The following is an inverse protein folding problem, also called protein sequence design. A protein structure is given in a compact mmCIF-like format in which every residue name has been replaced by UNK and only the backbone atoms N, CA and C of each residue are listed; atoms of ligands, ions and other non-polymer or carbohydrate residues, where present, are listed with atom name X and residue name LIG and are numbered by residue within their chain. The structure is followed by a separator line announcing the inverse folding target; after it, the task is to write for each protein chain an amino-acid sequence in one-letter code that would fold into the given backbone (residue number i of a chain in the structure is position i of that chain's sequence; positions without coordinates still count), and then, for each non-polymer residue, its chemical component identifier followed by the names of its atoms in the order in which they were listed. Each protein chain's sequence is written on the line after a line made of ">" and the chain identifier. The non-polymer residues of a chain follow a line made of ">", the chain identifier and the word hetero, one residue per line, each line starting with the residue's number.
data_IF_476902101566
#
_entry.id   IF_476902101566
#
_cell.length_a   1.000
_cell.length_b   1.000
_cell.length_c   1.000
_cell.angle_alpha   90.00
_cell.angle_beta   90.00
_cell.angle_gamma   90.00
#
_symmetry.space_group_name_H-M   'P 1'
#
loop_
_entity.id
_entity.type
_entity.pdbx_description
1 polymer ?
#
# COMPACT_ATOMS: atom_id res chain seq x y z
N UNK A 1 18.58 30.79 -2.56
CA UNK A 1 18.81 30.98 -3.90
C UNK A 1 19.25 29.69 -4.65
N UNK A 2 18.11 29.10 -4.79
CA UNK A 2 18.45 28.17 -6.15
C UNK A 2 16.91 27.56 -6.49
N UNK A 3 16.42 28.32 -7.44
CA UNK A 3 15.00 28.23 -8.14
C UNK A 3 15.86 27.36 -9.35
N UNK A 4 15.62 26.39 -9.95
CA UNK A 4 15.93 25.72 -10.60
C UNK A 4 15.92 23.96 -10.37
N UNK A 5 14.57 24.09 -10.96
CA UNK A 5 14.22 22.57 -11.73
C UNK A 5 12.86 21.75 -11.49
N UNK A 6 12.02 23.26 -12.49
CA UNK A 6 10.90 23.04 -13.23
C UNK A 6 10.92 21.94 -13.99
N UNK A 7 10.74 20.84 -13.93
CA UNK A 7 9.74 19.71 -14.26
C UNK A 7 9.86 20.51 -16.09
N UNK A 8 10.09 20.13 -17.33
CA UNK A 8 9.62 20.93 -18.69
C UNK A 8 8.58 19.70 -18.85
N UNK A 9 7.47 20.45 -18.13
CA UNK A 9 6.12 19.68 -18.59
C UNK A 9 5.82 20.31 -20.28
N UNK A 10 5.36 19.95 -20.94
CA UNK A 10 5.36 20.91 -22.07
C UNK A 10 4.00 21.55 -22.21
N UNK A 11 4.42 23.11 -22.42
CA UNK A 11 3.46 24.65 -22.10
C UNK A 11 2.02 23.99 -22.30
N UNK A 12 1.27 24.37 -21.28
CA UNK A 12 -0.16 24.23 -21.02
C UNK A 12 -1.16 25.30 -22.30
N UNK A 13 -0.92 24.69 -23.25
CA UNK A 13 -2.05 24.94 -24.43
C UNK A 13 -3.50 25.23 -24.58
N UNK A 14 -4.44 25.44 -23.64
CA UNK A 14 -5.44 25.54 -23.61
C UNK A 14 -6.21 26.16 -22.13
N UNK A 15 -6.82 27.09 -22.27
CA UNK A 15 -7.63 27.96 -21.14
C UNK A 15 -8.30 26.83 -20.41
N UNK A 16 -8.65 25.30 -20.40
CA UNK A 16 -9.71 24.72 -19.44
C UNK A 16 -8.73 24.49 -18.43
N UNK A 17 -9.38 25.02 -17.11
CA UNK A 17 -8.49 24.34 -16.29
C UNK A 17 -8.86 22.87 -15.62
N UNK A 18 -7.41 22.17 -16.16
CA UNK A 18 -7.98 20.53 -15.99
C UNK A 18 -8.30 20.19 -14.51
N UNK A 19 -9.38 19.01 -14.19
CA UNK A 19 -9.91 18.99 -13.31
C UNK A 19 -8.49 18.20 -12.33
N UNK A 20 -8.53 18.64 -11.57
CA UNK A 20 -7.89 17.21 -10.21
C UNK A 20 -9.01 15.77 -9.77
N UNK A 21 -8.30 15.23 -10.28
CA UNK A 21 -8.74 13.72 -10.44
C UNK A 21 -7.96 12.71 -9.66
N UNK A 22 -8.79 11.95 -9.10
CA UNK A 22 -7.93 10.48 -8.04
C UNK A 22 -8.29 9.51 -8.67
N UNK A 23 -7.69 8.15 -9.04
CA UNK A 23 -8.23 7.14 -9.34
C UNK A 23 -7.89 6.01 -8.66
N UNK A 24 -8.40 5.21 -8.02
CA UNK A 24 -7.75 4.20 -7.10
C UNK A 24 -7.22 3.15 -8.48
N UNK A 25 -5.86 2.11 -7.84
CA UNK A 25 -5.55 1.36 -9.12
C UNK A 25 -6.56 0.09 -10.03
N UNK A 26 -7.63 -0.06 -9.11
CA UNK A 26 -8.86 -0.73 -8.94
C UNK A 26 -9.78 0.19 -10.44
N UNK A 27 -9.81 1.22 -10.43
CA UNK A 27 -10.43 2.00 -11.41
C UNK A 27 -9.75 2.46 -12.20
N UNK A 28 -8.73 2.45 -12.11
CA UNK A 28 -7.72 2.48 -13.89
C UNK A 28 -7.90 1.20 -14.31
N UNK A 29 -7.31 -0.08 -13.76
CA UNK A 29 -7.64 -0.95 -14.49
C UNK A 29 -9.04 -1.39 -14.82
N UNK A 30 -9.82 -1.13 -14.08
CA UNK A 30 -11.17 -1.42 -14.70
C UNK A 30 -11.47 -0.19 -16.08
N UNK A 31 -11.20 0.81 -16.11
CA UNK A 31 -11.08 1.96 -17.58
C UNK A 31 -10.21 0.77 -18.64
N UNK A 32 -8.87 0.95 -18.21
CA UNK A 32 -7.89 0.57 -19.32
C UNK A 32 -8.73 -0.70 -19.43
N UNK A 33 -9.27 -1.94 -19.03
CA UNK A 33 -9.59 -3.21 -19.57
C UNK A 33 -11.38 -2.91 -20.54
N UNK A 34 -11.90 -2.23 -19.51
CA UNK A 34 -13.26 -2.21 -20.66
C UNK A 34 -13.17 -1.31 -22.10
N UNK A 35 -11.85 -0.51 -21.84
CA UNK A 35 -11.73 -0.05 -23.26
C UNK A 35 -10.44 -0.49 -24.32
N UNK A 36 -10.00 -1.67 -23.64
CA UNK A 36 -9.38 -2.69 -24.29
C UNK A 36 -10.45 -3.52 -24.89
N UNK A 37 -11.30 -3.97 -23.97
CA UNK A 37 -12.80 -5.16 -24.79
C UNK A 37 -13.85 -4.05 -26.00
N UNK A 38 -13.86 -3.21 -25.68
CA UNK A 38 -14.52 -2.35 -26.46
C UNK A 38 -13.61 -1.80 -27.75
N UNK A 39 -12.75 -1.85 -27.72
CA UNK A 39 -11.75 -1.42 -28.96
C UNK A 39 -11.63 -2.56 -29.48
N UNK A 40 -11.37 -3.58 -28.97
CA UNK A 40 -11.22 -5.36 -29.58
C UNK A 40 -12.47 -5.74 -29.96
N UNK A 41 -13.70 -4.83 -29.75
CA UNK A 41 -14.73 -5.85 -30.29
C UNK A 41 -14.86 -4.82 -31.54
N UNK A 42 -14.02 -4.15 -32.17
CA UNK A 42 -14.03 -3.03 -33.03
C UNK A 42 -15.17 -1.79 -32.83
N UNK A 43 -15.40 -1.43 -31.87
CA UNK A 43 -15.95 -0.10 -31.13
C UNK A 43 -14.96 0.90 -31.71
N UNK A 44 -15.46 2.00 -32.24
CA UNK A 44 -14.80 3.00 -32.61
C UNK A 44 -13.92 3.61 -31.23
N UNK A 45 -13.25 4.02 -31.11
CA UNK A 45 -12.28 4.33 -29.96
C UNK A 45 -13.06 5.92 -28.99
N UNK A 46 -13.77 6.65 -30.23
CA UNK A 46 -14.58 8.19 -29.22
C UNK A 46 -15.71 7.35 -28.85
N UNK A 47 -16.43 6.63 -29.24
CA UNK A 47 -17.90 5.84 -28.88
C UNK A 47 -17.56 5.12 -27.83
N UNK A 48 -16.50 4.12 -27.89
CA UNK A 48 -15.82 3.73 -26.50
C UNK A 48 -15.90 4.73 -25.16
N UNK A 49 -14.88 6.06 -25.30
CA UNK A 49 -15.22 6.66 -24.27
C UNK A 49 -16.20 7.49 -23.80
N UNK A 50 -17.17 7.32 -24.68
CA UNK A 50 -18.43 7.77 -24.65
C UNK A 50 -19.90 6.76 -23.65
N UNK A 51 -19.32 5.79 -23.71
CA UNK A 51 -19.78 4.74 -23.28
C UNK A 51 -19.00 4.68 -21.90
N UNK A 52 -17.78 4.70 -21.54
CA UNK A 52 -16.96 4.66 -20.81
C UNK A 52 -17.70 5.89 -19.18
N UNK A 53 -17.76 6.67 -20.40
CA UNK A 53 -18.49 8.48 -19.73
C UNK A 53 -19.91 8.20 -18.86
N UNK A 54 -20.53 7.51 -19.34
CA UNK A 54 -22.00 7.51 -19.27
C UNK A 54 -22.41 6.44 -17.94
N UNK A 55 -21.59 5.65 -17.81
CA UNK A 55 -21.15 4.61 -16.77
C UNK A 55 -20.26 5.42 -15.73
N UNK A 56 -19.84 6.62 -15.53
CA UNK A 56 -18.98 6.78 -14.45
C UNK A 56 -20.23 8.14 -13.53
N UNK A 57 -20.39 7.40 -12.11
CA UNK A 57 -21.34 8.12 -11.47
C UNK A 57 -20.31 9.84 -10.95
N UNK A 58 -19.25 9.97 -10.78
CA UNK A 58 -18.16 10.49 -10.10
C UNK A 58 -18.24 12.35 -11.17
N UNK A 59 -18.92 13.10 -10.46
CA UNK A 59 -18.55 14.21 -11.24
C UNK A 59 -17.16 14.70 -11.93
N UNK A 60 -16.04 14.42 -11.15
CA UNK A 60 -14.75 14.67 -11.68
C UNK A 60 -14.13 14.15 -12.22
N UNK A 61 -14.81 12.76 -12.11
CA UNK A 61 -13.94 11.50 -13.08
C UNK A 61 -14.71 11.70 -14.61
N UNK A 62 -15.93 12.00 -14.45
CA UNK A 62 -16.88 12.78 -15.88
C UNK A 62 -16.11 13.61 -16.07
N UNK A 63 -15.91 14.52 -15.77
CA UNK A 63 -14.89 15.97 -16.19
C UNK A 63 -14.02 15.73 -16.97
N UNK A 64 -12.68 14.33 -16.71
CA UNK A 64 -11.61 14.08 -17.21
C UNK A 64 -11.88 13.54 -18.31
N UNK A 65 -13.00 12.56 -18.65
CA UNK A 65 -13.25 11.89 -20.01
C UNK A 65 -14.16 12.72 -20.76
N UNK A 66 -14.84 13.91 -19.98
CA UNK A 66 -15.03 14.91 -20.96
C UNK A 66 -14.34 15.79 -21.74
N UNK A 67 -13.33 16.02 -21.35
CA UNK A 67 -11.92 16.28 -22.00
C UNK A 67 -11.40 15.55 -23.19
N UNK A 68 -11.25 14.36 -22.34
CA UNK A 68 -10.69 13.30 -23.07
C UNK A 68 -11.85 12.85 -24.41
N UNK A 69 -12.59 12.97 -24.52
CA UNK A 69 -13.44 12.68 -25.44
C UNK A 69 -13.18 13.91 -26.47
N UNK A 70 -13.70 15.42 -26.38
CA UNK A 70 -13.35 16.58 -27.02
C UNK A 70 -11.93 16.51 -27.69
N UNK A 71 -10.70 16.57 -26.91
CA UNK A 71 -9.31 16.01 -27.98
C UNK A 71 -9.20 15.04 -28.58
N UNK A 72 -9.78 14.10 -28.09
CA UNK A 72 -10.20 12.80 -29.47
C UNK A 72 -10.82 13.15 -30.64
N UNK A 73 -12.20 13.34 -30.06
CA UNK A 73 -12.87 13.61 -31.35
C UNK A 73 -12.22 15.21 -32.32
N UNK A 74 -11.45 15.75 -31.44
CA UNK A 74 -11.07 17.18 -32.28
C UNK A 74 -9.41 16.57 -33.11
N UNK A 75 -9.90 14.51 -33.24
CA UNK A 75 -8.39 14.30 -34.13
C UNK A 75 -7.01 14.26 -33.39
N UNK A 76 -6.63 14.07 -31.73
CA UNK A 76 -5.72 14.60 -30.82
C UNK A 76 -5.78 12.98 -30.64
N UNK A 77 -4.07 12.45 -30.64
CA UNK A 77 -4.11 10.88 -29.98
C UNK A 77 -4.60 10.74 -28.34
N UNK A 78 -4.90 9.74 -27.98
CA UNK A 78 -5.27 9.35 -26.43
C UNK A 78 -4.48 9.53 -25.46
N UNK A 79 -3.20 9.25 -26.02
CA UNK A 79 -2.00 9.45 -25.23
C UNK A 79 -1.43 11.00 -25.14
N UNK A 80 -1.75 11.62 -25.85
CA UNK A 80 -1.66 13.03 -25.79
C UNK A 80 -2.61 13.66 -24.78
N UNK A 81 -3.95 13.48 -24.59
CA UNK A 81 -5.24 13.86 -23.65
C UNK A 81 -4.85 12.90 -22.49
N UNK A 82 -4.68 11.92 -22.48
CA UNK A 82 -4.24 11.15 -21.19
C UNK A 82 -3.04 11.90 -20.71
N UNK A 83 -1.96 12.08 -21.31
CA UNK A 83 -0.66 12.75 -20.56
C UNK A 83 -0.84 13.83 -20.18
N UNK A 84 -2.30 14.78 -20.05
CA UNK A 84 -2.63 16.36 -19.00
C UNK A 84 -2.82 15.53 -17.80
N UNK A 85 -3.43 14.06 -17.48
CA UNK A 85 -3.76 13.56 -16.70
C UNK A 85 -2.43 12.63 -15.74
N UNK A 86 -1.13 12.44 -16.17
CA UNK A 86 -0.32 11.65 -15.81
C UNK A 86 -0.19 11.26 -14.48
N UNK A 87 -0.20 12.60 -13.42
CA UNK A 87 -1.03 11.88 -11.98
C UNK A 87 -1.55 11.13 -12.14
N UNK A 88 -2.66 10.58 -12.82
CA UNK A 88 -3.67 9.36 -12.87
C UNK A 88 -3.12 8.24 -13.81
N UNK A 89 -2.58 8.33 -14.77
CA UNK A 89 -1.99 7.46 -15.31
C UNK A 89 -0.92 6.84 -15.36
N UNK A 90 -0.03 7.64 -15.10
CA UNK A 90 1.52 7.14 -15.05
C UNK A 90 2.41 7.53 -16.21
N UNK A 91 3.87 7.95 -16.49
CA UNK A 91 4.14 8.12 -18.02
C UNK A 91 4.36 6.34 -18.63
N UNK A 92 4.06 5.63 -17.82
CA UNK A 92 4.39 4.33 -18.58
C UNK A 92 3.15 3.97 -19.28
N UNK A 93 2.14 3.56 -18.67
CA UNK A 93 0.43 3.73 -19.22
C UNK A 93 0.64 4.88 -20.06
N UNK A 94 0.79 5.76 -20.27
CA UNK A 94 0.57 7.26 -21.34
C UNK A 94 1.51 6.77 -22.54
N UNK A 95 2.81 6.14 -22.32
CA UNK A 95 3.58 5.59 -23.59
C UNK A 95 3.26 4.26 -23.88
N UNK A 96 2.65 3.44 -23.19
CA UNK A 96 2.46 2.04 -24.01
C UNK A 96 1.09 2.39 -24.96
N UNK A 97 0.16 3.17 -24.32
CA UNK A 97 -0.62 3.84 -25.39
C UNK A 97 -0.53 4.58 -26.43
N UNK A 98 0.81 5.44 -26.23
CA UNK A 98 1.02 6.14 -27.33
C UNK A 98 2.09 5.37 -28.52
N UNK A 99 2.45 4.33 -28.24
CA UNK A 99 3.10 3.47 -28.57
C UNK A 99 2.29 2.31 -29.56
N UNK A 100 0.88 2.13 -29.02
CA UNK A 100 0.16 1.57 -29.53
C UNK A 100 -1.10 2.22 -30.20
N UNK A 101 -1.13 3.68 -30.22
CA UNK A 101 -1.60 4.18 -31.02
C UNK A 101 -0.83 4.84 -32.82
N UNK A 102 0.36 5.04 -32.13
CA UNK A 102 1.29 5.38 -33.38
C UNK A 102 2.00 3.77 -34.36
N UNK A 103 1.53 2.85 -33.84
CA UNK A 103 2.30 1.50 -34.47
C UNK A 103 0.86 0.78 -34.60
N UNK A 104 -0.56 1.17 -34.17
CA UNK A 104 -1.91 1.07 -35.21
C UNK A 104 -2.04 -0.55 -34.19
N UNK A 105 -1.27 -0.83 -33.12
CA UNK A 105 -1.78 -2.07 -32.11
C UNK A 105 -2.29 -1.59 -30.70
N UNK A 106 -3.13 -0.68 -31.12
CA UNK A 106 -3.82 0.03 -29.47
C UNK A 106 -4.33 -0.81 -28.90
N UNK A 107 -5.01 -1.86 -29.55
CA UNK A 107 -5.91 -2.53 -28.42
C UNK A 107 -4.47 -3.60 -27.87
N UNK A 108 -3.56 -4.74 -28.25
CA UNK A 108 -3.23 -5.19 -27.61
C UNK A 108 -2.28 -4.29 -26.79
N UNK A 109 -1.69 -3.41 -26.89
CA UNK A 109 -1.50 -2.74 -25.78
C UNK A 109 -2.19 -2.10 -24.31
N UNK A 110 -3.36 -1.85 -25.28
CA UNK A 110 -4.24 -1.71 -23.76
C UNK A 110 -4.48 -3.14 -22.67
N UNK A 111 -5.13 -4.07 -23.81
CA UNK A 111 -4.83 -5.77 -22.82
C UNK A 111 -3.78 -5.62 -22.25
N UNK A 112 -2.25 -5.22 -22.64
CA UNK A 112 -0.81 -6.03 -21.60
C UNK A 112 -1.35 -4.69 -20.77
N UNK A 113 -1.52 -3.66 -20.62
CA UNK A 113 -1.13 -2.65 -19.72
C UNK A 113 -2.66 -2.83 -18.77
N UNK A 114 -3.99 -3.70 -19.33
CA UNK A 114 -4.87 -4.02 -18.50
C UNK A 114 -4.00 -4.70 -17.49
N UNK A 115 -3.73 -5.88 -17.79
CA UNK A 115 -2.79 -7.07 -16.87
C UNK A 115 -1.62 -6.55 -16.06
N UNK A 116 -1.33 -5.11 -16.38
CA UNK A 116 -0.31 -4.62 -15.78
C UNK A 116 -0.59 -4.39 -14.36
N UNK A 117 -2.08 -3.39 -14.88
CA UNK A 117 -2.27 -2.55 -13.65
C UNK A 117 -3.45 -3.54 -12.56
N UNK A 118 -3.64 -5.26 -13.08
CA UNK A 118 -4.10 -6.12 -12.46
C UNK A 118 -3.01 -6.93 -11.74
N UNK A 119 -1.44 -7.23 -12.20
CA UNK A 119 -0.91 -7.50 -10.84
C UNK A 119 -0.39 -6.60 -10.00
N UNK A 120 -0.50 -4.79 -10.46
CA UNK A 120 -0.02 -4.12 -9.34
C UNK A 120 -1.61 -4.32 -8.13
N UNK A 121 -2.60 -4.51 -8.47
CA UNK A 121 -3.87 -4.17 -7.91
C UNK A 121 -3.42 -5.35 -6.95
N UNK A 122 -3.61 -6.88 -7.53
CA UNK A 122 -2.90 -8.35 -6.95
C UNK A 122 -2.25 -8.26 -5.76
N UNK A 123 -0.88 -7.36 -5.90
CA UNK A 123 0.02 -7.61 -5.28
C UNK A 123 -0.71 -6.72 -3.99
N UNK A 124 -0.89 -5.36 -4.43
CA UNK A 124 -1.12 -4.54 -3.06
C UNK A 124 -2.33 -5.43 -2.56
N UNK A 125 -3.36 -5.95 -3.11
CA UNK A 125 -4.40 -6.83 -2.48
C UNK A 125 -4.26 -7.66 -1.56
N UNK A 126 -2.90 -8.49 -1.42
CA UNK A 126 -2.38 -9.31 -0.86
C UNK A 126 -2.02 -9.46 0.13
N UNK A 127 -0.73 -8.07 0.07
CA UNK A 127 -0.71 -7.47 1.35
C UNK A 127 -1.62 -6.65 2.32
N UNK A 128 -2.67 -6.40 1.99
CA UNK A 128 -3.90 -5.60 2.45
C UNK A 128 -4.68 -6.74 3.39
N UNK A 129 -4.81 -7.70 2.64
CA UNK A 129 -5.69 -9.35 2.74
C UNK A 129 -4.94 -9.89 4.07
N UNK A 130 -3.61 -10.31 3.69
CA UNK A 130 -3.17 -10.80 5.26
C UNK A 130 -3.13 -9.57 6.64
N UNK A 131 -3.47 -8.80 6.72
CA UNK A 131 -3.54 -7.78 8.00
C UNK A 131 -5.37 -7.99 8.28
N UNK A 132 -5.95 -8.59 7.63
CA UNK A 132 -7.86 -8.35 7.63
C UNK A 132 -8.11 -9.66 8.69
N UNK A 133 -7.16 -10.63 8.88
CA UNK A 133 -7.64 -11.50 9.63
C UNK A 133 -6.83 -11.25 11.27
N UNK A 134 -5.79 -11.07 11.38
CA UNK A 134 -5.40 -10.21 12.70
C UNK A 134 -6.09 -9.38 13.11
N UNK A 135 -6.65 -7.86 12.17
CA UNK A 135 -6.93 -7.24 12.91
C UNK A 135 -8.51 -7.80 13.52
N UNK A 136 -9.53 -8.09 12.47
CA UNK A 136 -10.95 -8.72 12.88
C UNK A 136 -10.56 -9.62 14.25
N UNK A 137 -9.98 -10.10 14.30
CA UNK A 137 -9.75 -10.94 15.86
C UNK A 137 -8.98 -10.47 16.83
N UNK A 138 -8.17 -9.38 16.50
CA UNK A 138 -7.61 -8.47 17.75
C UNK A 138 -8.85 -7.44 18.37
N UNK A 139 -9.98 -7.13 17.39
CA UNK A 139 -10.75 -6.42 17.57
C UNK A 139 -12.14 -6.72 18.57
N UNK A 140 -12.15 -7.78 18.16
CA UNK A 140 -13.61 -9.29 18.63
C UNK A 140 -13.03 -9.21 19.81
N UNK A 141 -11.71 -9.50 19.86
CA UNK A 141 -11.37 -9.92 21.45
C UNK A 141 -11.29 -8.96 22.12
N UNK A 142 -10.59 -7.30 21.69
CA UNK A 142 -10.76 -6.41 23.21
C UNK A 142 -12.34 -5.93 22.96
N UNK A 143 -12.97 -6.18 22.39
CA UNK A 143 -14.83 -6.09 22.50
C UNK A 143 -15.03 -6.84 23.12
N UNK A 144 -14.87 -7.61 23.20
CA UNK A 144 -15.55 -9.01 24.10
C UNK A 144 -15.14 -9.26 25.78
N UNK A 145 -13.68 -8.77 25.82
CA UNK A 145 -12.60 -8.51 27.17
C UNK A 145 -13.33 -7.50 27.61
N UNK A 146 -13.41 -6.23 26.53
CA UNK A 146 -13.94 -4.97 27.70
C UNK A 146 -15.70 -4.95 27.95
N UNK A 147 -16.18 -5.90 26.67
CA UNK A 147 -17.68 -6.11 27.70
C UNK A 147 -17.69 -6.54 28.85
N UNK A 148 -17.08 -8.15 29.05
CA UNK A 148 -16.72 -8.64 30.52
C UNK A 148 -16.72 -7.82 31.09
N UNK A 149 -15.32 -7.03 31.06
CA UNK A 149 -14.93 -6.05 32.08
C UNK A 149 -15.48 -5.10 32.51
N UNK A 150 -15.80 -4.19 31.55
CA UNK A 150 -16.37 -2.56 31.64
C UNK A 150 -18.49 -3.11 31.83
N UNK A 151 -18.93 -4.37 31.81
CA UNK A 151 -20.23 -4.33 31.69
C UNK A 151 -20.79 -5.36 32.89
N UNK A 152 -20.12 -6.67 33.39
CA UNK A 152 -20.45 -7.37 33.48
C UNK A 152 -19.74 -7.59 34.93
N UNK A 153 -18.49 -7.63 34.86
CA UNK A 153 -17.78 -7.34 36.29
C UNK A 153 -18.10 -6.58 37.19
N UNK A 154 -18.50 -5.32 36.77
CA UNK A 154 -19.04 -4.29 38.19
C UNK A 154 -20.23 -4.89 38.42
N UNK A 155 -21.00 -5.59 38.30
CA UNK A 155 -22.72 -6.52 39.01
C UNK A 155 -21.74 -7.00 39.53
N UNK A 156 -20.95 -8.19 39.37
CA UNK A 156 -20.27 -9.03 40.65
C UNK A 156 -19.75 -7.89 42.05
N UNK A 157 -18.84 -7.05 41.84
CA UNK A 157 -17.93 -6.54 42.46
C UNK A 157 -19.25 -6.04 44.23
N UNK A 158 -20.60 -5.56 44.19
CA UNK A 158 -20.84 -5.76 45.65
C UNK A 158 -20.80 -7.15 46.19
N UNK A 159 -20.84 -8.27 45.36
CA UNK A 159 -21.07 -9.47 45.96
C UNK A 159 -19.71 -10.01 46.70
N UNK A 160 -18.50 -9.28 45.63
CA UNK A 160 -17.35 -9.38 46.66
C UNK A 160 -17.11 -8.35 47.77
N UNK A 161 -17.45 -7.28 47.54
CA UNK A 161 -17.17 -6.32 48.73
C UNK A 161 -18.33 -6.82 49.61
N UNK A 162 -19.41 -7.16 49.74
CA UNK A 162 -20.37 -7.36 51.11
C UNK A 162 -19.92 -8.83 51.64
N UNK A 163 -18.86 -9.71 50.92
CA UNK A 163 -18.47 -10.77 52.18
C UNK A 163 -16.71 -9.97 52.31
N UNK A 164 -16.65 -9.56 52.78
CA UNK A 164 -15.65 -9.11 53.54
C UNK A 164 -14.18 -9.54 53.36
N UNK A 165 -13.86 -10.17 52.65
CA UNK A 165 -12.56 -11.18 51.69
C UNK A 165 -11.54 -10.09 51.22
N UNK A 166 -10.15 -10.24 51.08
CA UNK A 166 -9.50 -9.92 50.73
C UNK A 166 -9.53 -10.27 49.67
N UNK A 167 -9.61 -9.71 48.47
CA UNK A 167 -9.82 -9.69 46.94
C UNK A 167 -8.20 -10.36 46.58
N UNK A 168 -7.86 -10.95 45.60
CA UNK A 168 -6.46 -11.49 44.72
C UNK A 168 -6.56 -9.96 44.11
N UNK A 169 -4.99 -10.18 43.85
CA UNK A 169 -3.94 -9.17 42.96
C UNK A 169 -4.59 -8.74 41.91
N UNK A 170 -5.25 -10.36 41.08
CA UNK A 170 -5.63 -10.10 39.58
C UNK A 170 -7.12 -9.06 39.48
N UNK A 171 -8.22 -10.03 40.47
CA UNK A 171 -9.11 -9.00 40.68
C UNK A 171 -8.95 -7.62 40.93
N UNK A 172 -8.46 -7.49 41.85
CA UNK A 172 -7.99 -5.31 42.12
C UNK A 172 -7.48 -4.85 41.12
N UNK A 173 -6.84 -5.57 40.27
CA UNK A 173 -6.41 -5.03 39.14
C UNK A 173 -7.48 -4.90 37.68
N UNK A 174 -8.03 -5.35 37.91
CA UNK A 174 -8.73 -6.14 36.86
C UNK A 174 -10.07 -5.22 37.13
N UNK A 175 -10.74 -5.04 38.29
CA UNK A 175 -11.19 -3.71 38.84
C UNK A 175 -10.73 -2.01 38.45
N UNK A 176 -9.50 -2.14 38.81
CA UNK A 176 -8.57 -0.89 38.16
C UNK A 176 -9.16 -0.54 36.84
N UNK A 177 -8.38 -1.83 35.95
CA UNK A 177 -8.66 -1.61 34.93
C UNK A 177 -9.98 -0.98 34.37
N UNK A 178 -11.33 -1.55 34.61
CA UNK A 178 -12.94 -1.62 34.54
C UNK A 178 -13.05 -0.30 34.97
N UNK A 179 -12.88 0.74 36.24
CA UNK A 179 -12.95 1.77 36.36
C UNK A 179 -12.12 3.03 35.45
N UNK A 180 -10.85 2.55 35.49
CA UNK A 180 -10.42 3.11 34.29
C UNK A 180 -11.06 3.18 32.88
N UNK A 181 -11.70 2.00 31.85
CA UNK A 181 -12.34 2.18 31.22
C UNK A 181 -13.98 2.73 31.15
N UNK A 182 -14.15 3.02 32.32
CA UNK A 182 -15.85 3.22 32.68
C UNK A 182 -15.54 4.82 32.54
N UNK A 183 -14.60 5.38 33.41
CA UNK A 183 -14.41 6.75 33.36
C UNK A 183 -13.97 6.95 32.12
N UNK A 184 -12.94 6.94 31.88
CA UNK A 184 -12.50 7.33 30.50
C UNK A 184 -11.99 6.95 29.71
N UNK A 185 -13.11 5.57 29.16
CA UNK A 185 -13.11 5.24 27.56
C UNK A 185 -13.31 5.69 26.40
N UNK A 186 -14.30 6.38 26.79
CA UNK A 186 -14.72 7.91 25.81
C UNK A 186 -13.20 8.22 25.54
N UNK A 187 -12.85 9.01 26.17
CA UNK A 187 -11.45 9.85 26.12
C UNK A 187 -10.22 8.80 25.37
N UNK A 188 -10.70 7.70 26.01
CA UNK A 188 -9.21 6.81 25.08
C UNK A 188 -10.02 6.64 23.77
N UNK A 189 -10.78 6.17 23.36
CA UNK A 189 -11.31 6.05 22.02
C UNK A 189 -11.60 7.26 21.29
N UNK A 190 -11.70 8.44 21.40
CA UNK A 190 -11.02 9.89 20.93
C UNK A 190 -9.64 10.22 20.95
N UNK A 191 -8.53 9.38 21.99
CA UNK A 191 -7.31 9.35 22.08
C UNK A 191 -6.83 9.08 21.14
N UNK A 192 -6.96 7.70 21.02
CA UNK A 192 -6.91 7.15 19.50
C UNK A 192 -6.98 7.18 17.95
N UNK A 193 -8.52 7.43 18.09
CA UNK A 193 -9.23 8.14 17.11
C UNK A 193 -7.74 9.66 16.21
N UNK A 194 -7.72 10.12 17.53
CA UNK A 194 -7.02 11.81 17.17
C UNK A 194 -5.54 11.44 16.70
N UNK A 195 -4.86 9.99 17.38
CA UNK A 195 -3.51 9.82 17.02
C UNK A 195 -3.06 9.48 15.97
N UNK A 196 -4.27 8.66 15.51
CA UNK A 196 -4.26 7.77 14.13
C UNK A 196 -4.27 9.29 13.10
N UNK A 197 -5.45 10.00 13.00
CA UNK A 197 -5.40 10.90 12.62
C UNK A 197 -4.13 11.67 12.15
N UNK A 198 -3.72 12.69 13.43
CA UNK A 198 -2.46 13.12 13.45
C UNK A 198 -1.58 11.76 13.21
N UNK A 199 -0.93 10.96 13.04
CA UNK A 199 0.11 10.12 11.83
C UNK A 199 -0.58 9.90 10.78
N UNK A 200 -1.55 10.03 10.16
CA UNK A 200 -2.12 10.41 9.21
C UNK A 200 -1.28 11.56 8.36
N UNK A 201 -1.92 12.45 9.38
CA UNK A 201 -1.40 14.06 8.97
C UNK A 201 0.12 14.36 8.72
N UNK A 202 0.85 13.69 9.73
CA UNK A 202 2.04 13.89 9.54
C UNK A 202 3.15 13.12 8.47
N UNK A 203 2.24 12.20 8.77
CA UNK A 203 3.05 11.20 7.34
C UNK A 203 2.81 11.91 5.90
N UNK A 204 1.68 12.49 6.04
CA UNK A 204 1.65 13.47 4.73
C UNK A 204 2.45 15.02 4.48
N UNK A 205 2.20 15.39 5.72
CA UNK A 205 2.91 16.88 5.84
C UNK A 205 4.58 16.34 6.19
N UNK A 206 5.00 15.75 7.12
CA UNK A 206 6.33 15.22 7.04
C UNK A 206 7.49 14.69 6.51
N UNK A 207 8.14 14.97 5.51
CA UNK A 207 8.83 13.99 4.75
C UNK A 207 9.80 13.60 5.81
N UNK A 208 10.44 13.95 6.74
CA UNK A 208 11.20 13.20 8.20
C UNK A 208 10.48 12.40 8.35
N UNK A 209 9.32 12.37 9.03
CA UNK A 209 8.68 11.65 9.88
C UNK A 209 8.53 10.38 8.90
N UNK A 210 8.09 10.55 7.53
CA UNK A 210 7.75 9.27 6.61
C UNK A 210 8.91 8.92 6.46
N UNK A 211 10.07 9.56 6.10
CA UNK A 211 11.22 8.54 5.95
C UNK A 211 11.72 7.71 7.12
N UNK A 212 11.53 8.24 8.49
CA UNK A 212 11.83 7.62 9.73
C UNK A 212 10.75 6.53 9.71
N UNK A 213 9.55 6.54 10.02
CA UNK A 213 8.75 5.09 9.68
C UNK A 213 8.84 4.13 8.34
N UNK A 214 9.38 4.35 7.19
CA UNK A 214 9.64 3.71 6.12
C UNK A 214 10.97 2.95 6.63
N UNK A 215 11.67 3.62 7.42
CA UNK A 215 13.32 2.79 7.96
C UNK A 215 13.35 2.00 8.76
N UNK A 216 12.14 2.47 9.72
CA UNK A 216 11.73 1.25 11.24
C UNK A 216 10.49 0.24 10.91
N UNK A 217 9.67 0.02 9.19
CA UNK A 217 8.93 -0.83 8.74
C UNK A 217 10.17 -2.05 7.81
N UNK A 218 10.80 -1.32 7.63
CA UNK A 218 12.24 -2.11 6.30
C UNK A 218 13.02 -2.58 7.90
N UNK A 219 12.75 -2.57 9.11
CA UNK A 219 13.98 -2.88 9.65
C UNK A 219 13.21 -4.15 10.78
N UNK A 220 11.91 -3.53 10.72
CA UNK A 220 10.63 -4.95 11.91
C UNK A 220 11.02 -6.11 10.92
N UNK A 221 11.28 -7.31 11.75
CA UNK A 221 10.89 -8.71 11.26
C UNK A 221 9.60 -9.11 10.76
N UNK A 222 9.55 -9.95 9.71
CA UNK A 222 8.34 -10.15 9.03
C UNK A 222 8.03 -8.84 8.45
N UNK A 223 7.62 -8.26 8.79
CA UNK A 223 7.25 -6.97 7.58
C UNK A 223 7.96 -6.16 7.04
N UNK A 224 9.27 -5.94 7.09
CA UNK A 224 10.43 -5.68 6.42
C UNK A 224 10.67 -6.42 5.46
N UNK A 225 10.62 -8.17 5.46
CA UNK A 225 10.75 -8.98 4.18
C UNK A 225 9.88 -8.14 3.28
N UNK A 226 8.40 -8.33 3.85
CA UNK A 226 7.70 -7.94 2.98
C UNK A 226 7.58 -6.47 2.32
N UNK A 227 7.76 -5.84 2.97
CA UNK A 227 8.15 -4.36 2.66
C UNK A 227 9.40 -4.00 2.01
N UNK A 228 10.65 -4.96 1.74
CA UNK A 228 11.76 -5.02 0.99
C UNK A 228 11.44 -5.43 -0.30
N UNK A 229 10.46 -6.96 -0.25
CA UNK A 229 10.48 -7.07 -1.64
C UNK A 229 9.43 -6.98 -2.71
N UNK A 230 8.10 -6.01 -1.90
CA UNK A 230 7.11 -4.80 -2.01
C UNK A 230 8.06 -3.91 -3.00
N UNK A 231 9.09 -3.44 -2.76
CA UNK A 231 9.54 -2.32 -3.16
C UNK A 231 10.35 -2.41 -4.29
N UNK A 232 11.23 -3.85 -4.38
CA UNK A 232 11.44 -4.10 -5.28
C UNK A 232 11.09 -4.66 -6.47
N UNK A 233 9.97 -5.35 -6.09
CA UNK A 233 9.06 -5.99 -7.36
C UNK A 233 8.38 -4.58 -7.95
N UNK A 234 7.98 -3.61 -7.38
CA UNK A 234 8.19 -2.62 -8.28
C UNK A 234 8.94 -1.35 -8.85
N UNK A 235 10.19 -1.16 -7.93
CA UNK A 235 11.04 -1.11 -8.71
C UNK A 235 11.65 -1.51 -10.15
N UNK A 236 11.82 -2.93 -9.82
CA UNK A 236 12.67 -3.57 -11.27
C UNK A 236 11.27 -3.55 -12.30
N UNK A 237 9.93 -4.16 -11.83
CA UNK A 237 8.92 -4.36 -13.06
C UNK A 237 8.96 -2.59 -13.55
N UNK A 238 8.76 -1.62 -12.58
CA UNK A 238 8.63 -0.04 -13.39
C UNK A 238 9.63 0.29 -14.04
N UNK A 239 10.80 -0.22 -13.68
CA UNK A 239 12.15 0.15 -14.82
C UNK A 239 12.29 -0.35 -15.70
N UNK A 240 12.02 -2.17 -15.57
CA UNK A 240 12.12 -3.05 -16.95
C UNK A 240 11.61 -2.91 -17.91
N UNK A 241 10.05 -2.05 -17.33
CA UNK A 241 8.53 -1.90 -18.64
C UNK A 241 8.79 -0.42 -19.37
N UNK A 242 9.69 0.18 -18.39
CA UNK A 242 10.38 1.50 -18.85
C UNK A 242 11.18 1.55 -20.07
N UNK A 243 12.58 0.89 -19.92
CA UNK A 243 13.28 0.28 -20.80
C UNK A 243 12.76 -0.47 -22.00
N UNK A 244 11.64 -1.38 -21.58
CA UNK A 244 11.47 -2.29 -23.16
C UNK A 244 10.56 -1.47 -23.18
N UNK A 245 9.93 -0.21 -23.22
CA UNK A 245 9.10 1.10 -23.77
C UNK A 245 10.05 1.43 -24.66
N UNK A 246 11.35 1.75 -24.81
CA UNK A 246 12.15 2.02 -25.32
C UNK A 246 13.20 3.60 -24.61
N UNK A 247 12.78 3.58 -23.32
CA UNK A 247 12.92 4.84 -22.84
C UNK A 247 14.69 5.07 -22.62
N UNK A 248 15.00 5.77 -22.40
CA UNK A 248 16.70 5.79 -21.71
C UNK A 248 16.77 5.53 -20.56
N UNK A 249 17.61 4.74 -19.76
CA UNK A 249 17.87 4.50 -18.61
C UNK A 249 17.87 5.81 -17.17
N UNK A 250 18.26 7.00 -17.61
CA UNK A 250 18.84 7.92 -17.18
C UNK A 250 17.31 8.56 -16.53
N UNK A 251 16.47 8.53 -17.76
CA UNK A 251 14.69 8.55 -17.66
C UNK A 251 14.00 8.01 -17.08
N UNK A 252 14.48 6.55 -17.25
CA UNK A 252 13.49 5.52 -16.82
C UNK A 252 13.80 5.14 -15.13
N UNK A 253 14.99 5.65 -14.72
CA UNK A 253 15.25 5.68 -13.47
C UNK A 253 14.51 6.94 -12.74
N UNK A 254 14.41 7.88 -13.17
CA UNK A 254 13.87 9.20 -12.85
C UNK A 254 12.38 9.22 -12.63
N UNK A 255 11.79 8.59 -13.52
CA UNK A 255 10.65 7.84 -13.51
C UNK A 255 9.54 6.77 -12.50
N UNK A 256 10.89 6.00 -12.49
CA UNK A 256 10.75 4.74 -11.46
C UNK A 256 11.02 5.68 -9.85
N UNK A 257 11.96 6.84 -9.79
CA UNK A 257 11.48 7.27 -8.72
C UNK A 257 10.86 7.94 -8.26
N UNK A 258 10.09 8.81 -8.62
CA UNK A 258 9.12 9.42 -8.60
C UNK A 258 7.99 8.75 -8.58
N UNK A 259 7.41 7.31 -9.16
CA UNK A 259 6.39 6.61 -9.02
C UNK A 259 6.69 5.87 -7.80
N UNK A 260 7.92 5.74 -6.97
CA UNK A 260 8.28 4.87 -5.95
C UNK A 260 7.69 5.47 -4.54
N UNK A 261 6.94 5.04 -3.64
CA UNK A 261 6.44 5.53 -2.29
C UNK A 261 7.49 5.65 -1.09
N UNK A 262 7.91 4.52 -0.97
CA UNK A 262 8.97 4.43 0.14
C UNK A 262 9.62 5.66 -0.29
N UNK A 263 10.74 6.39 0.64
CA UNK A 263 11.05 7.58 0.31
C UNK A 263 12.71 7.22 1.10
N UNK A 264 12.75 5.79 1.86
CA UNK A 264 13.91 5.51 1.66
C UNK A 264 14.65 5.13 -0.03
N UNK A 265 13.78 4.06 -0.27
CA UNK A 265 14.31 3.80 -1.77
C UNK A 265 14.10 4.89 -2.75
N UNK A 266 13.05 5.98 -2.87
CA UNK A 266 13.09 6.88 -3.71
C UNK A 266 14.38 7.58 -3.91
N UNK A 267 15.25 7.88 -2.35
CA UNK A 267 16.38 8.65 -2.32
C UNK A 267 17.45 7.62 -2.94
N UNK A 268 17.26 6.57 -2.55
CA UNK A 268 18.70 5.86 -3.56
C UNK A 268 18.43 5.85 -4.82
N UNK A 269 17.19 5.64 -5.64
CA UNK A 269 16.71 5.62 -7.28
C UNK A 269 17.07 6.70 -7.61
N UNK A 270 16.99 7.91 -6.95
CA UNK A 270 17.43 9.40 -7.16
C UNK A 270 19.31 9.47 -7.06
N UNK A 271 19.63 8.75 -6.20
CA UNK A 271 20.93 8.80 -6.26
C UNK A 271 21.36 7.65 -7.31
N UNK A 272 20.82 7.03 -7.98
CA UNK A 272 21.33 6.22 -8.96
C UNK A 272 21.45 6.77 -10.36
N UNK A 273 20.12 7.55 -10.10
CA UNK A 273 20.38 8.64 -11.98
C UNK A 273 21.53 9.60 -11.88
N UNK A 274 21.90 9.87 -10.54
CA UNK A 274 23.43 10.87 -10.52
C UNK A 274 24.14 9.94 -10.69
N UNK A 275 24.32 9.02 -10.24
CA UNK A 275 25.61 7.67 -10.42
C UNK A 275 25.57 7.37 -12.02
N UNK A 276 24.89 6.91 -12.53
CA UNK A 276 24.29 6.63 -13.81
C UNK A 276 24.72 7.69 -15.25
N UNK A 277 24.46 8.85 -14.76
CA UNK A 277 24.62 9.83 -15.43
C UNK A 277 26.74 10.06 -15.48
N UNK A 278 26.96 9.71 -14.48
CA UNK A 278 28.54 9.53 -15.08
C UNK A 278 29.38 8.04 -15.16
N UNK A 279 28.61 7.65 -15.48
CA UNK A 279 28.65 6.39 -16.12
C UNK A 279 28.80 5.13 -15.67
N UNK A 280 28.50 5.20 -14.09
CA UNK A 280 28.56 3.98 -13.19
C UNK A 280 27.41 2.81 -13.44
N UNK A 281 27.62 2.11 -13.42
CA UNK A 281 26.57 0.43 -13.28
C UNK A 281 26.04 0.86 -12.62
N UNK A 282 24.68 0.38 -13.10
CA UNK A 282 23.29 0.16 -11.91
C UNK A 282 23.98 -1.18 -10.89
N UNK A 283 23.88 -1.92 -11.34
CA UNK A 283 24.53 -3.05 -10.32
C UNK A 283 25.54 -2.67 -9.48
N UNK A 284 26.34 -1.85 -9.36
CA UNK A 284 27.51 -1.49 -8.28
C UNK A 284 26.53 -0.22 -7.45
N UNK A 285 25.92 0.30 -7.89
CA UNK A 285 25.48 1.23 -7.01
C UNK A 285 24.39 0.38 -5.86
N UNK A 286 23.65 -0.78 -6.28
CA UNK A 286 23.23 -1.64 -5.92
C UNK A 286 23.49 -2.36 -4.74
N UNK A 287 25.24 -3.01 -5.17
CA UNK A 287 25.67 -3.62 -4.14
C UNK A 287 26.51 -2.78 -3.27
N UNK A 288 26.42 -1.43 -3.21
CA UNK A 288 26.67 -0.69 -2.13
C UNK A 288 26.01 -0.56 -0.85
N UNK A 289 24.45 -0.68 -1.27
CA UNK A 289 22.84 -0.95 -0.45
C UNK A 289 22.82 -2.12 0.06
N UNK A 290 23.74 -3.34 0.44
CA UNK A 290 22.96 -4.69 1.02
C UNK A 290 22.03 -4.89 2.33
N UNK A 291 22.02 -3.77 2.30
CA UNK A 291 20.60 -3.73 3.26
C UNK A 291 19.30 -3.39 2.90
N UNK A 292 18.81 -2.60 1.64
CA UNK A 292 17.76 -2.24 0.93
C UNK A 292 18.26 -3.65 -0.05
N UNK A 293 19.20 -3.64 -0.96
CA UNK A 293 19.24 -4.45 -2.43
C UNK A 293 19.89 -5.77 -2.12
N UNK A 294 19.09 -7.01 -1.68
CA UNK A 294 19.79 -8.36 -1.80
C UNK A 294 20.65 -8.50 -2.80
N UNK A 295 21.34 -9.55 -2.38
CA UNK A 295 22.75 -9.52 -3.25
C UNK A 295 22.74 -10.07 -4.81
N UNK A 296 21.37 -11.22 -5.12
CA UNK A 296 21.12 -11.39 -6.30
C UNK A 296 19.95 -10.25 -7.03
N UNK A 297 19.99 -9.23 -7.12
CA UNK A 297 19.54 -8.08 -7.14
C UNK A 297 21.17 -7.54 -8.05
N UNK A 298 22.02 -6.52 -7.33
CA UNK A 298 22.85 -6.43 -8.10
C UNK A 298 23.92 -7.59 -9.01
N UNK A 299 23.92 -8.35 -8.71
CA UNK A 299 24.19 -9.82 -9.64
C UNK A 299 23.49 -10.09 -10.84
N UNK A 300 22.28 -9.98 -10.93
CA UNK A 300 21.51 -10.34 -11.70
C UNK A 300 21.73 -8.56 -13.02
N UNK A 301 21.25 -7.73 -12.13
CA UNK A 301 21.44 -6.52 -12.88
C UNK A 301 22.29 -6.12 -13.93
N UNK A 302 23.56 -7.22 -12.96
CA UNK A 302 24.84 -6.62 -13.51
C UNK A 302 25.32 -7.61 -14.82
N UNK A 303 24.54 -9.00 -14.97
CA UNK A 303 24.58 -9.58 -15.82
C UNK A 303 23.87 -9.12 -17.11
N UNK A 304 22.42 -8.33 -16.85
CA UNK A 304 21.71 -7.80 -17.75
C UNK A 304 21.97 -6.38 -18.38
N UNK A 305 23.15 -5.48 -17.48
CA UNK A 305 23.61 -4.51 -17.90
C UNK A 305 24.88 -5.28 -19.26
N UNK A 306 25.21 -6.36 -18.73
CA UNK A 306 26.69 -6.72 -19.43
C UNK A 306 26.14 -7.34 -20.85
N UNK A 307 24.99 -8.14 -20.59
CA UNK A 307 24.50 -8.79 -22.18
C UNK A 307 23.52 -7.67 -23.05
N UNK A 308 23.46 -6.45 -22.30
CA UNK A 308 22.54 -5.79 -22.96
C UNK A 308 20.61 -6.22 -22.80
N UNK A 309 20.50 -6.89 -22.06
CA UNK A 309 18.93 -7.56 -21.58
C UNK A 309 18.29 -6.86 -20.26
N UNK A 310 19.22 -6.12 -19.88
CA UNK A 310 18.27 -4.99 -18.42
C UNK A 310 16.93 -5.33 -18.27
N UNK A 311 16.40 -5.01 -19.47
CA UNK A 311 14.96 -4.59 -19.53
C UNK A 311 14.49 -5.93 -18.95
N UNK A 312 14.66 -7.33 -19.58
CA UNK A 312 14.15 -8.71 -19.27
C UNK A 312 14.28 -9.03 -17.86
N UNK A 313 15.82 -8.93 -17.58
CA UNK A 313 16.37 -9.21 -16.49
C UNK A 313 15.31 -8.38 -15.22
N UNK A 314 15.29 -7.31 -15.07
CA UNK A 314 14.49 -6.90 -14.15
C UNK A 314 12.79 -6.79 -14.27
N UNK A 315 12.58 -7.60 -15.57
CA UNK A 315 10.99 -7.98 -15.41
C UNK A 315 11.09 -9.31 -14.56
N UNK A 316 11.94 -10.16 -14.66
CA UNK A 316 12.28 -11.34 -14.38
C UNK A 316 12.46 -11.54 -12.53
N UNK A 317 13.08 -10.10 -12.46
CA UNK A 317 13.71 -10.11 -11.13
C UNK A 317 12.27 -9.75 -10.73
N UNK A 318 11.49 -9.07 -11.00
CA UNK A 318 10.25 -8.53 -10.25
C UNK A 318 9.26 -9.14 -9.73
N UNK A 319 9.38 -11.03 -10.94
CA UNK A 319 8.14 -11.89 -10.69
C UNK A 319 9.14 -12.77 -9.53
N UNK A 320 10.21 -12.62 -9.69
CA UNK A 320 10.74 -13.43 -8.52
C UNK A 320 10.46 -12.65 -7.16
N UNK A 321 10.29 -11.50 -6.95
CA UNK A 321 10.17 -10.83 -5.89
C UNK A 321 9.22 -10.79 -4.93
N UNK A 322 7.51 -10.90 -6.37
CA UNK A 322 6.65 -10.84 -6.18
C UNK A 322 6.04 -11.99 -5.73
N UNK A 323 7.09 -13.01 -5.74
CA UNK A 323 6.58 -14.66 -5.16
C UNK A 323 7.37 -14.41 -3.77
N UNK A 324 8.53 -13.49 -3.49
CA UNK A 324 9.04 -13.92 -2.23
C UNK A 324 7.70 -12.67 -1.13
N UNK A 325 7.52 -11.52 -1.96
CA UNK A 325 5.78 -11.11 -1.26
C UNK A 325 5.05 -12.21 -1.15
N UNK A 326 4.93 -12.98 -1.37
CA UNK A 326 3.86 -13.99 -2.05
C UNK A 326 3.84 -15.01 -0.28
N UNK A 327 5.23 -15.53 -0.79
CA UNK A 327 6.08 -16.38 0.84
C UNK A 327 5.58 -15.58 1.83
N UNK A 328 5.99 -14.31 2.21
CA UNK A 328 6.02 -13.34 3.26
C UNK A 328 5.03 -13.04 3.88
N UNK A 329 4.13 -13.11 3.23
CA UNK A 329 2.75 -12.46 3.04
C UNK A 329 2.38 -14.02 3.92
N UNK A 330 2.18 -15.02 3.55
CA UNK A 330 1.47 -16.13 3.70
C UNK A 330 2.48 -16.38 5.55
N UNK A 331 3.92 -15.96 5.82
CA UNK A 331 4.48 -16.66 6.60
C UNK A 331 4.16 -15.65 7.60
N UNK A 332 4.19 -14.52 7.15
CA UNK A 332 2.83 -13.38 8.28
C UNK A 332 2.15 -13.84 8.87
N UNK A 333 0.72 -14.40 8.28
CA UNK A 333 -0.53 -15.12 8.20
C UNK A 333 -0.38 -15.85 9.39
N UNK A 334 0.79 -16.79 9.08
CA UNK A 334 0.45 -18.14 10.14
C UNK A 334 1.18 -18.19 10.89
N UNK A 335 2.28 -17.07 11.33
CA UNK A 335 3.15 -16.63 12.41
C UNK A 335 2.10 -15.55 13.63
N UNK A 336 1.22 -15.18 12.64
CA UNK A 336 0.35 -13.98 13.99
C UNK A 336 -0.81 -15.01 14.60
N UNK A 337 -1.11 -16.08 13.91
CA UNK A 337 -1.87 -16.97 14.37
C UNK A 337 -1.86 -17.33 15.83
N UNK A 338 -0.67 -17.99 15.98
CA UNK A 338 -0.32 -18.81 17.49
C UNK A 338 -0.13 -17.46 18.33
N UNK A 339 0.47 -16.61 17.74
CA UNK A 339 0.70 -15.06 18.97
C UNK A 339 -0.64 -14.46 18.94
N UNK A 340 -1.43 -14.43 18.42
CA UNK A 340 -2.77 -14.00 18.59
C UNK A 340 -3.43 -14.95 20.11
N UNK A 341 -3.61 -16.54 19.68
CA UNK A 341 -3.99 -17.40 20.38
C UNK A 341 -3.25 -17.32 21.51
N UNK A 342 -1.98 -17.11 21.48
CA UNK A 342 -1.41 -17.00 23.32
C UNK A 342 -1.91 -15.83 23.99
N UNK A 343 -1.64 -14.34 22.97
CA UNK A 343 -2.32 -13.59 23.97
C UNK A 343 -3.45 -13.28 24.46
N UNK A 344 -4.89 -14.15 23.54
CA UNK A 344 -6.26 -14.19 23.47
C UNK A 344 -6.22 -15.45 25.06
N UNK A 345 -5.49 -16.07 24.75
CA UNK A 345 -5.62 -17.22 26.31
C UNK A 345 -5.27 -16.42 27.61
N UNK A 346 -3.35 -15.80 27.57
CA UNK A 346 -3.36 -15.00 28.49
C UNK A 346 -4.37 -13.78 28.90
N UNK A 347 -5.17 -13.18 28.11
CA UNK A 347 -6.33 -12.38 28.29
C UNK A 347 -7.64 -12.66 29.02
N UNK A 348 -7.97 -13.77 28.12
CA UNK A 348 -9.10 -14.20 28.88
C UNK A 348 -8.64 -15.24 30.28
N UNK A 349 -7.66 -15.50 30.03
CA UNK A 349 -7.13 -16.81 31.30
C UNK A 349 -7.24 -15.73 32.48
N UNK A 350 -6.16 -14.26 32.39
CA UNK A 350 -6.48 -13.22 32.89
C UNK A 350 -8.25 -12.72 33.88
N UNK A 351 -8.65 -12.54 32.84
CA UNK A 351 -10.26 -12.27 33.43
C UNK A 351 -10.92 -13.59 33.92
N UNK A 352 -10.85 -14.74 33.70
CA UNK A 352 -11.21 -16.27 33.96
C UNK A 352 -10.86 -16.13 35.66
N UNK A 353 -9.29 -16.12 36.05
CA UNK A 353 -8.78 -16.14 37.49
C UNK A 353 -9.33 -15.11 38.07
N UNK A 354 -9.12 -13.47 37.63
CA UNK A 354 -9.73 -12.78 38.55
C UNK A 354 -11.02 -12.62 38.85
N UNK A 355 -12.10 -13.50 38.14
CA UNK A 355 -13.38 -13.51 38.32
C UNK A 355 -13.63 -15.18 39.33
N UNK A 356 -12.80 -15.96 39.07
CA UNK A 356 -13.30 -17.34 39.22
C UNK A 356 -12.63 -17.12 41.19
N UNK A 357 -10.97 -17.50 41.43
CA UNK A 357 -10.59 -16.81 42.50
C UNK A 357 -10.93 -16.47 43.74
N UNK A 358 -11.90 -15.56 43.43
CA UNK A 358 -12.95 -15.08 44.50
C UNK A 358 -14.06 -15.66 44.90
N UNK A 359 -14.61 -16.55 44.05
CA UNK A 359 -15.86 -17.12 44.29
C UNK A 359 -14.98 -18.77 45.32
N UNK A 360 -13.83 -19.02 44.41
CA UNK A 360 -13.33 -20.16 45.26
C UNK A 360 -13.02 -19.85 46.79
N UNK A 361 -12.15 -18.57 46.76
CA UNK A 361 -12.05 -18.25 48.34
C UNK A 361 -13.31 -18.18 49.16
N UNK A 362 -13.97 -17.73 48.75
CA UNK A 362 -15.68 -17.43 49.32
C UNK A 362 -15.88 -18.65 49.73
N UNK A 363 -16.16 -19.77 48.79
CA UNK A 363 -16.46 -20.96 49.11
C UNK A 363 -15.90 -21.80 49.84
N UNK A 364 -15.02 -21.54 49.83
CA UNK A 364 -14.03 -22.44 51.00
C UNK A 364 -14.06 -21.57 52.22
N UNK A 365 -14.32 -20.47 52.59
CA UNK A 365 -14.78 -19.57 54.13
C UNK A 365 -15.94 -20.21 54.54
N UNK A 366 -16.85 -20.73 53.64
CA UNK A 366 -18.37 -21.28 53.67
C UNK A 366 -18.47 -22.93 54.28
N UNK A 367 -17.41 -23.07 54.51
CA UNK A 367 -17.72 -24.74 55.02
C UNK A 367 -16.78 -24.43 56.66
N UNK A 368 -17.78 -24.54 58.02
CA UNK A 368 -17.84 -24.68 58.96
C UNK A 368 -16.62 -25.25 59.64
#
# INVERSE_FOLDING_TARGET
>A
MNKRFATILPKRASGKKVPYVRFSTKEKMFFIKRLSFLTGAGVPLLDSLQVLRRQGKNRAKAKMFDVVIEDVSNGQYLSTSLAKFSNVFGDFAVNIIKVGETSGILNQNLIYLAEELKKKHALRQKVVSALVYPIFITIATLLLTSLLTVFIFPKLQPIFTSLNVVLPFTTRALIATSDFLRSYGIHLILGIIGAVILFFILMRRSKAFHYGVDQIVLKTPLLGSIAQNYNLTNFCRTLGLLLKSGLKINDALGITADTTNNLRYRKEIRAMVETTTRGERISKHLERHPGLFPDILPQLVGIGETTGNLSETLIYLSELFEADVDEATKNLSGSLEPVLMIFMGILVGFVAVSVITPIYEITQNLHP
#
